data_IF_288830880095
#
_entry.id   IF_288830880095
#
_cell.length_a   1.000
_cell.length_b   1.000
_cell.length_c   1.000
_cell.angle_alpha   90.00
_cell.angle_beta   90.00
_cell.angle_gamma   90.00
#
_symmetry.space_group_name_H-M   'P 1'
#
loop_
_entity.id
_entity.type
_entity.pdbx_description
1 polymer ?
#
# COMPACT_ATOMS: atom_id res chain seq x y z
N UNK A 1 -60.57 20.55 -40.88
CA UNK A 1 -60.45 21.22 -39.50
C UNK A 1 -59.38 20.17 -38.81
N UNK A 2 -57.95 20.53 -38.32
CA UNK A 2 -56.98 20.28 -38.17
C UNK A 2 -56.82 20.65 -36.77
N UNK A 3 -57.42 19.71 -35.62
CA UNK A 3 -57.27 20.48 -33.97
C UNK A 3 -55.66 19.61 -33.47
N UNK A 4 -54.78 20.45 -33.54
CA UNK A 4 -53.95 20.76 -32.63
C UNK A 4 -53.77 20.12 -31.61
N UNK A 5 -53.75 19.23 -31.23
CA UNK A 5 -53.38 18.50 -29.70
C UNK A 5 -51.98 19.06 -29.43
N UNK A 6 -52.07 20.16 -28.49
CA UNK A 6 -51.11 20.99 -27.66
C UNK A 6 -50.70 19.82 -26.56
N UNK A 7 -49.55 19.14 -26.43
CA UNK A 7 -48.79 18.57 -25.47
C UNK A 7 -48.53 18.97 -24.45
N UNK A 8 -48.95 19.05 -23.28
CA UNK A 8 -48.98 19.80 -22.16
C UNK A 8 -47.22 19.15 -21.68
N UNK A 9 -46.20 20.13 -22.27
CA UNK A 9 -44.74 19.83 -21.90
C UNK A 9 -44.58 20.39 -20.45
N UNK A 10 -44.98 19.41 -19.63
CA UNK A 10 -44.72 19.47 -17.70
C UNK A 10 -43.33 20.22 -17.57
N UNK A 11 -42.74 21.30 -17.32
CA UNK A 11 -41.44 21.94 -17.35
C UNK A 11 -41.15 21.34 -16.07
N UNK A 12 -39.91 21.09 -15.70
CA UNK A 12 -39.33 20.82 -14.68
C UNK A 12 -39.57 22.20 -13.74
N UNK A 13 -39.82 22.11 -12.29
CA UNK A 13 -39.69 23.34 -11.32
C UNK A 13 -37.97 23.48 -10.88
N UNK A 14 -38.32 25.38 -11.06
CA UNK A 14 -37.06 25.65 -10.78
C UNK A 14 -36.29 25.01 -9.39
N UNK A 15 -37.21 25.13 -8.45
CA UNK A 15 -37.20 24.65 -7.45
C UNK A 15 -36.48 22.58 -7.30
N UNK A 16 -37.29 22.23 -8.03
CA UNK A 16 -36.96 20.53 -7.93
C UNK A 16 -35.73 20.32 -8.42
N UNK A 17 -35.62 21.03 -9.91
CA UNK A 17 -33.92 21.27 -10.36
C UNK A 17 -32.95 21.45 -9.30
N UNK A 18 -32.98 22.57 -8.27
CA UNK A 18 -32.09 23.07 -7.23
C UNK A 18 -31.96 22.14 -6.27
N UNK A 19 -32.91 21.37 -5.80
CA UNK A 19 -33.33 20.40 -5.05
C UNK A 19 -32.37 19.10 -5.96
N UNK A 20 -32.68 18.69 -7.27
CA UNK A 20 -32.02 17.40 -7.53
C UNK A 20 -30.09 17.49 -7.38
N UNK A 21 -30.08 18.87 -7.58
CA UNK A 21 -28.54 18.95 -8.01
C UNK A 21 -27.91 18.91 -6.57
N UNK A 22 -28.49 19.37 -5.67
CA UNK A 22 -27.98 19.31 -3.97
C UNK A 22 -27.96 18.13 -3.73
N UNK A 23 -28.89 17.21 -3.67
CA UNK A 23 -28.89 16.22 -3.29
C UNK A 23 -27.75 14.97 -4.09
N UNK A 24 -27.32 15.41 -5.41
CA UNK A 24 -26.76 14.78 -6.25
C UNK A 24 -24.97 15.18 -5.95
N UNK A 25 -25.05 16.90 -5.11
CA UNK A 25 -23.87 17.01 -5.23
C UNK A 25 -23.68 16.12 -3.90
N UNK A 26 -24.47 16.25 -3.07
CA UNK A 26 -24.40 15.51 -1.04
C UNK A 26 -24.05 13.48 -1.68
N UNK A 27 -24.69 13.45 -2.67
CA UNK A 27 -24.49 12.05 -2.78
C UNK A 27 -23.46 11.75 -3.36
N UNK A 28 -22.47 12.06 -4.16
CA UNK A 28 -21.19 12.40 -4.78
C UNK A 28 -20.12 12.34 -3.88
N UNK A 29 -20.39 13.68 -2.92
CA UNK A 29 -19.23 13.42 -1.95
C UNK A 29 -18.91 11.99 -1.11
N UNK A 30 -20.48 11.84 -0.62
CA UNK A 30 -20.60 10.40 0.16
C UNK A 30 -19.62 9.39 -0.14
N UNK A 31 -19.84 9.03 -2.05
CA UNK A 31 -19.64 8.18 -2.52
C UNK A 31 -18.04 8.52 -3.27
N UNK A 32 -17.30 9.64 -3.24
CA UNK A 32 -15.90 9.78 -3.23
C UNK A 32 -15.17 9.73 -1.65
N UNK A 33 -15.57 9.76 -1.18
CA UNK A 33 -14.94 9.43 0.26
C UNK A 33 -14.81 8.10 0.55
N UNK A 34 -15.98 7.44 0.80
CA UNK A 34 -16.12 5.63 0.43
C UNK A 34 -15.29 5.34 -0.34
N UNK A 35 -14.83 5.52 -1.53
CA UNK A 35 -14.10 4.62 -2.75
C UNK A 35 -12.47 5.35 -2.59
N UNK A 36 -11.98 6.01 -1.80
CA UNK A 36 -10.96 6.73 -1.25
C UNK A 36 -10.27 5.65 -0.24
N UNK A 37 -11.23 5.44 0.61
CA UNK A 37 -10.89 4.71 2.00
C UNK A 37 -10.66 3.12 1.46
N UNK A 38 -11.08 2.64 0.79
CA UNK A 38 -11.16 1.64 0.03
C UNK A 38 -9.89 1.40 -0.82
N UNK A 39 -9.58 2.34 -1.53
CA UNK A 39 -8.52 2.17 -2.38
C UNK A 39 -7.43 2.20 -1.68
N UNK A 40 -7.17 3.12 -0.42
CA UNK A 40 -6.26 2.79 0.53
C UNK A 40 -6.08 1.53 1.28
N UNK A 41 -7.21 1.07 2.23
CA UNK A 41 -7.44 -0.09 2.77
C UNK A 41 -6.58 -1.26 1.39
N UNK A 42 -7.05 -1.58 -0.15
CA UNK A 42 -6.52 -2.14 -1.02
C UNK A 42 -5.41 -2.43 -1.04
N UNK A 43 -4.40 -0.68 -1.37
CA UNK A 43 -2.96 -0.75 -1.31
C UNK A 43 -2.26 -1.21 0.17
N UNK A 44 -3.07 -1.31 1.36
CA UNK A 44 -2.20 -1.53 1.97
C UNK A 44 -2.03 -3.02 2.28
N UNK A 45 -3.32 -4.14 1.76
CA UNK A 45 -3.50 -5.46 1.77
C UNK A 45 -2.44 -5.84 0.50
N UNK A 46 -2.50 -4.97 -0.36
CA UNK A 46 -1.71 -5.27 -1.46
C UNK A 46 0.13 -5.03 -1.01
N UNK A 47 0.53 -4.48 -0.33
CA UNK A 47 1.49 -4.17 0.41
C UNK A 47 1.88 -5.07 1.48
N UNK A 48 0.88 -5.77 1.92
CA UNK A 48 0.99 -6.63 3.00
C UNK A 48 1.34 -8.14 2.50
N UNK A 49 0.49 -8.85 1.27
CA UNK A 49 0.11 -10.00 0.43
C UNK A 49 1.75 -9.84 0.33
N UNK A 50 2.23 -8.63 -0.85
CA UNK A 50 3.44 -8.66 -1.49
C UNK A 50 4.32 -9.19 -0.30
N UNK A 51 4.79 -9.07 1.33
CA UNK A 51 5.57 -8.76 2.35
C UNK A 51 5.84 -10.23 2.97
N UNK A 52 4.05 -11.11 2.92
CA UNK A 52 4.13 -12.59 3.27
C UNK A 52 5.05 -13.19 1.91
N UNK A 53 4.61 -12.77 0.66
CA UNK A 53 5.28 -13.80 -0.80
C UNK A 53 6.63 -13.74 -0.46
N UNK A 54 7.34 -12.45 -0.04
CA UNK A 54 8.84 -11.82 -0.27
C UNK A 54 9.11 -12.96 0.91
N UNK A 55 8.77 -13.07 1.99
CA UNK A 55 9.08 -13.48 2.86
C UNK A 55 9.60 -15.45 2.77
N UNK A 56 8.16 -15.89 2.32
CA UNK A 56 8.06 -17.31 2.07
C UNK A 56 9.35 -17.18 0.87
N UNK A 57 9.51 -16.42 0.11
CA UNK A 57 10.63 -16.44 -1.27
C UNK A 57 12.10 -16.66 -0.85
N UNK A 58 11.98 -15.21 -0.04
CA UNK A 58 13.33 -15.11 1.11
C UNK A 58 13.25 -16.34 1.25
N UNK A 59 13.06 -17.03 2.41
CA UNK A 59 12.99 -18.20 3.42
C UNK A 59 13.22 -19.18 2.55
N UNK A 60 12.81 -19.48 1.46
CA UNK A 60 13.27 -20.45 0.42
C UNK A 60 14.22 -20.49 -0.27
N UNK A 61 14.53 -19.08 -0.53
CA UNK A 61 16.15 -19.17 -1.33
C UNK A 61 17.45 -19.19 -0.18
N UNK A 62 17.09 -18.76 1.12
CA UNK A 62 18.22 -18.50 1.98
C UNK A 62 18.10 -20.13 2.65
N UNK A 63 17.57 -21.20 2.38
CA UNK A 63 17.43 -22.65 2.50
C UNK A 63 18.08 -23.10 1.51
N UNK A 64 17.96 -23.10 0.66
CA UNK A 64 18.88 -23.46 -0.52
C UNK A 64 20.11 -22.76 -0.51
N UNK A 65 20.58 -21.67 -0.73
CA UNK A 65 21.73 -20.99 -0.53
C UNK A 65 23.07 -20.66 0.08
N UNK A 66 21.81 -20.72 1.64
CA UNK A 66 22.98 -20.49 2.75
C UNK A 66 23.15 -18.28 2.98
N UNK A 67 22.79 -17.71 2.30
CA UNK A 67 22.70 -16.17 2.26
C UNK A 67 20.66 -16.12 1.48
N UNK A 68 20.65 -14.46 2.18
CA UNK A 68 19.37 -13.92 1.45
C UNK A 68 20.35 -13.19 0.00
N UNK A 69 18.68 -12.62 -0.73
CA UNK A 69 18.78 -12.68 -2.04
C UNK A 69 18.56 -11.27 -2.23
N UNK A 70 20.07 -10.25 -1.84
CA UNK A 70 19.77 -8.43 -1.06
C UNK A 70 21.42 -8.98 -1.06
N UNK A 71 21.83 -7.60 -1.86
CA UNK A 71 23.46 -7.14 -1.86
C UNK A 71 23.59 -5.84 -2.10
N UNK A 72 22.04 -4.86 -2.42
CA UNK A 72 22.50 -3.82 -2.34
C UNK A 72 22.48 -2.88 -0.72
N UNK A 73 23.14 -2.45 -0.36
CA UNK A 73 22.69 -1.27 1.12
C UNK A 73 21.81 -0.05 0.77
N UNK A 74 20.70 -0.05 1.43
CA UNK A 74 19.70 0.34 1.44
C UNK A 74 19.65 1.35 3.06
N UNK A 75 20.18 2.98 2.94
CA UNK A 75 20.21 3.24 4.08
C UNK A 75 19.28 4.35 4.47
N UNK A 76 18.78 4.82 3.41
CA UNK A 76 17.71 5.75 3.60
C UNK A 76 16.15 5.43 4.21
N UNK A 77 16.31 5.06 5.79
CA UNK A 77 15.73 3.97 6.51
C UNK A 77 14.71 5.36 8.04
N UNK A 78 14.93 6.64 7.88
CA UNK A 78 14.34 7.26 8.63
C UNK A 78 13.15 7.45 8.95
N UNK A 79 12.39 7.40 7.68
CA UNK A 79 10.73 7.28 8.11
C UNK A 79 10.34 6.15 8.28
N UNK A 80 10.89 4.47 8.60
CA UNK A 80 10.74 3.74 8.86
C UNK A 80 11.20 3.26 10.66
N UNK A 81 12.19 4.43 11.08
CA UNK A 81 12.58 4.29 12.09
C UNK A 81 12.06 4.96 13.14
N UNK A 82 11.42 6.33 12.28
CA UNK A 82 10.50 7.21 13.01
C UNK A 82 8.95 6.63 13.27
N UNK A 83 8.68 5.48 12.42
CA UNK A 83 6.97 4.61 12.59
C UNK A 83 7.41 4.00 13.70
N UNK A 84 8.97 3.45 14.06
CA UNK A 84 9.02 2.61 15.09
C UNK A 84 8.60 0.92 14.69
N UNK A 85 9.19 0.67 13.78
CA UNK A 85 8.42 -0.80 13.03
C UNK A 85 9.55 -1.33 13.11
N UNK A 86 11.07 -0.46 13.61
CA UNK A 86 12.17 -1.46 13.24
C UNK A 86 12.75 -1.32 14.61
N UNK A 87 12.75 -2.98 15.46
CA UNK A 87 13.36 -3.07 15.94
C UNK A 87 14.88 -2.83 16.37
N UNK A 88 15.30 -2.36 17.15
CA UNK A 88 16.76 -2.02 17.41
C UNK A 88 17.54 -3.30 18.14
N UNK A 89 16.74 -4.39 19.17
CA UNK A 89 17.27 -5.15 19.47
C UNK A 89 17.33 -6.55 18.19
N UNK A 90 16.30 -6.63 17.17
CA UNK A 90 16.76 -7.27 16.75
C UNK A 90 16.91 -7.11 15.13
N UNK A 91 16.78 -6.25 14.63
CA UNK A 91 17.07 -5.58 13.41
C UNK A 91 18.33 -5.12 13.07
N UNK A 92 19.04 -5.65 13.84
CA UNK A 92 20.47 -4.95 13.82
C UNK A 92 21.72 -5.21 12.37
N UNK A 93 22.07 -4.61 12.09
CA UNK A 93 23.04 -4.51 10.95
C UNK A 93 22.42 -4.06 9.66
N UNK A 94 22.54 -4.19 9.01
CA UNK A 94 22.62 -3.51 7.33
C UNK A 94 20.73 -3.80 6.67
N UNK A 95 20.30 -2.57 6.41
CA UNK A 95 19.51 -2.59 5.39
C UNK A 95 19.58 -3.30 3.62
N UNK A 96 19.14 -4.05 3.09
CA UNK A 96 19.65 -4.09 1.91
C UNK A 96 18.40 -4.47 0.68
N UNK A 97 18.58 -4.05 -0.10
CA UNK A 97 17.28 -4.22 -1.49
C UNK A 97 17.20 -5.51 -1.58
N UNK A 98 15.79 -5.84 -1.73
CA UNK A 98 15.74 -7.08 -1.91
C UNK A 98 15.70 -7.88 -3.55
N UNK A 99 16.52 -8.79 -4.16
CA UNK A 99 17.23 -8.64 -5.41
C UNK A 99 15.57 -9.97 -5.72
N UNK A 100 14.47 -8.96 -6.23
CA UNK A 100 13.59 -9.58 -7.15
C UNK A 100 13.66 -10.42 -8.41
N UNK A 101 14.81 -10.42 -8.83
CA UNK A 101 15.45 -11.12 -9.90
C UNK A 101 15.42 -12.47 -9.88
N UNK A 102 16.59 -12.28 -8.33
CA UNK A 102 17.36 -14.29 -7.88
C UNK A 102 16.01 -15.32 -7.04
N UNK A 103 14.23 -14.20 -7.54
CA UNK A 103 12.86 -14.97 -6.58
C UNK A 103 12.03 -15.70 -7.51
N UNK A 104 12.28 -16.62 -7.61
CA UNK A 104 11.52 -17.31 -9.17
C UNK A 104 10.03 -17.34 -8.79
N UNK A 105 9.28 -17.59 -9.61
CA UNK A 105 7.81 -17.28 -9.63
C UNK A 105 7.29 -16.06 -9.02
N UNK A 106 7.56 -15.19 -8.70
CA UNK A 106 7.04 -14.17 -7.93
C UNK A 106 6.39 -13.06 -8.37
N UNK A 107 5.55 -12.21 -8.20
CA UNK A 107 4.63 -11.50 -8.46
C UNK A 107 4.06 -10.45 -7.21
N UNK A 108 4.30 -9.56 -7.78
CA UNK A 108 4.33 -8.61 -6.54
C UNK A 108 3.30 -6.86 -7.13
N UNK A 109 2.74 -6.42 -6.54
CA UNK A 109 2.07 -5.28 -7.03
C UNK A 109 2.96 -3.88 -6.73
N UNK A 110 3.34 -4.23 -6.10
CA UNK A 110 4.86 -2.94 -5.57
C UNK A 110 5.73 -3.36 -6.00
N UNK A 111 7.21 -2.74 -5.74
CA UNK A 111 8.58 -2.92 -6.05
C UNK A 111 9.15 -2.63 -7.43
N UNK A 112 8.18 -1.22 -7.75
CA UNK A 112 8.68 -1.01 -9.51
C UNK A 112 10.06 -0.44 -9.53
N UNK A 113 10.55 0.24 -8.61
CA UNK A 113 11.65 0.78 -8.57
C UNK A 113 13.16 -0.19 -8.45
N UNK A 114 12.96 -1.17 -8.62
CA UNK A 114 13.78 -2.61 -8.20
C UNK A 114 14.85 -2.56 -9.87
N UNK A 115 13.74 -2.32 -10.80
CA UNK A 115 14.93 -2.63 -12.33
C UNK A 115 15.53 -0.81 -12.44
N UNK A 116 15.01 -0.14 -11.99
CA UNK A 116 16.03 1.39 -11.74
C UNK A 116 17.15 0.51 -10.92
N UNK A 117 17.01 0.49 -10.24
CA UNK A 117 18.24 -0.15 -9.04
C UNK A 117 19.48 -0.18 -9.43
N UNK A 118 18.50 -1.99 -9.68
CA UNK A 118 19.73 -2.45 -11.09
C UNK A 118 20.67 -2.11 -11.95
N UNK A 119 20.11 -0.71 -12.97
CA UNK A 119 21.01 0.13 -13.52
C UNK A 119 21.30 1.24 -12.66
N UNK A 120 20.92 1.67 -11.77
CA UNK A 120 21.84 3.10 -10.89
C UNK A 120 22.00 2.51 -10.06
N UNK A 121 23.01 1.72 -8.64
CA UNK A 121 22.77 1.07 -7.75
C UNK A 121 23.27 2.20 -6.65
N UNK A 122 24.03 3.19 -7.62
CA UNK A 122 24.60 4.41 -6.57
C UNK A 122 23.54 5.01 -6.40
N UNK A 123 22.44 5.41 -6.95
CA UNK A 123 20.77 5.85 -6.63
C UNK A 123 20.09 5.30 -5.96
N UNK A 124 20.74 4.26 -4.89
CA UNK A 124 19.44 3.35 -4.67
C UNK A 124 18.76 4.04 -3.68
N UNK A 125 19.21 4.95 -2.83
CA UNK A 125 18.47 5.95 -1.39
C UNK A 125 17.40 6.98 -1.95
N UNK A 126 17.92 7.15 -3.66
CA UNK A 126 16.48 7.98 -3.98
C UNK A 126 15.39 7.60 -4.20
N UNK A 127 15.06 6.07 -4.50
CA UNK A 127 14.22 5.64 -4.99
C UNK A 127 13.20 5.06 -3.38
N UNK A 128 12.25 4.84 -3.84
CA UNK A 128 10.98 4.64 -2.60
C UNK A 128 10.62 2.78 -2.98
N UNK A 129 9.49 2.91 -4.20
CA UNK A 129 8.94 1.86 -4.36
C UNK A 129 9.69 0.52 -4.57
N UNK A 130 10.06 0.36 -3.61
CA UNK A 130 11.41 -0.93 -2.90
C UNK A 130 10.93 -2.15 -1.67
N UNK A 131 11.15 -2.84 -1.97
CA UNK A 131 11.36 -3.92 -0.81
C UNK A 131 12.53 -3.92 -0.36
N UNK A 132 12.88 -3.64 1.12
CA UNK A 132 14.26 -3.95 1.75
C UNK A 132 13.94 -5.08 2.58
N UNK A 133 15.31 -5.59 2.85
CA UNK A 133 15.22 -6.89 4.20
C UNK A 133 16.42 -6.33 5.26
N UNK A 134 16.50 -6.39 6.70
CA UNK A 134 17.63 -6.48 7.40
C UNK A 134 18.21 -7.74 7.28
N UNK A 135 19.61 -7.66 7.24
CA UNK A 135 20.20 -8.88 7.11
C UNK A 135 20.22 -9.74 8.31
N UNK A 136 20.22 -9.32 9.60
CA UNK A 136 19.86 -10.30 10.45
C UNK A 136 18.51 -10.76 10.66
N UNK A 137 17.53 -10.02 10.88
CA UNK A 137 16.40 -9.92 11.36
C UNK A 137 15.71 -11.03 10.02
N UNK A 138 15.88 -10.58 8.77
CA UNK A 138 15.08 -11.11 7.44
C UNK A 138 13.81 -10.79 7.57
N UNK A 139 13.47 -9.41 8.59
CA UNK A 139 12.38 -8.86 8.66
C UNK A 139 11.76 -7.96 6.89
N UNK A 140 11.24 -7.92 6.67
CA UNK A 140 11.25 -6.96 4.90
C UNK A 140 10.31 -6.11 5.10
N UNK A 141 10.11 -4.79 4.59
CA UNK A 141 9.56 -3.33 4.72
C UNK A 141 9.87 -3.05 3.61
N UNK A 142 8.95 -2.20 2.81
CA UNK A 142 8.43 -1.69 2.16
C UNK A 142 8.40 -0.09 2.00
N UNK A 143 9.50 0.35 1.71
CA UNK A 143 9.96 1.64 1.90
C UNK A 143 9.02 2.98 1.58
N UNK A 144 8.49 2.80 0.16
CA UNK A 144 7.37 3.99 0.35
C UNK A 144 6.40 3.95 1.68
N UNK A 145 6.04 2.91 2.24
CA UNK A 145 5.32 2.51 2.99
C UNK A 145 3.74 2.54 1.99
N UNK A 146 2.47 2.67 2.90
CA UNK A 146 0.95 2.74 2.66
C UNK A 146 0.55 3.84 3.92
N UNK A 147 0.21 4.88 3.63
CA UNK A 147 -0.43 5.83 3.95
C UNK A 147 -2.10 5.59 4.71
N UNK A 148 -2.65 5.42 5.27
CA UNK A 148 -3.96 5.68 5.95
C UNK A 148 -4.07 6.35 7.07
N UNK A 149 -5.06 7.22 6.56
CA UNK A 149 -5.56 8.30 7.26
C UNK A 149 -4.76 9.04 7.85
N UNK A 150 -2.94 8.89 8.97
CA UNK A 150 -2.39 9.87 9.43
C UNK A 150 -0.95 8.84 9.62
N UNK A 151 -1.43 7.62 9.61
CA UNK A 151 -0.37 6.45 9.75
C UNK A 151 0.10 5.76 8.31
N UNK A 152 1.22 5.37 8.54
CA UNK A 152 2.08 4.96 7.56
C UNK A 152 2.46 3.63 7.78
N UNK A 153 2.37 2.35 6.89
CA UNK A 153 2.38 1.05 6.98
C UNK A 153 4.05 0.72 6.06
N UNK A 154 4.75 0.18 6.71
CA UNK A 154 5.66 -0.15 5.98
C UNK A 154 6.17 -1.49 5.94
N UNK A 155 5.29 -2.40 7.23
CA UNK A 155 5.45 -3.56 6.76
C UNK A 155 4.16 -4.70 7.25
N UNK A 156 3.93 -5.84 7.55
CA UNK A 156 2.78 -6.43 7.74
C UNK A 156 2.12 -6.55 8.55
N UNK A 157 2.94 -6.16 9.84
CA UNK A 157 2.71 -6.00 11.37
C UNK A 157 2.59 -4.54 11.71
N UNK A 158 1.77 -4.15 12.36
CA UNK A 158 1.61 -2.64 13.44
C UNK A 158 2.41 -2.76 14.39
N UNK A 159 3.54 -1.48 14.67
CA UNK A 159 3.76 -1.46 15.67
C UNK A 159 3.02 -1.35 16.78
N UNK A 160 3.06 -1.61 18.17
CA UNK A 160 2.59 -1.62 19.97
C UNK A 160 1.93 -0.32 19.42
N UNK A 161 2.64 0.94 19.29
CA UNK A 161 2.09 1.99 18.90
C UNK A 161 1.55 2.65 17.95
N UNK A 162 0.72 2.12 16.96
CA UNK A 162 -0.37 2.21 16.50
C UNK A 162 -1.60 2.01 17.34
N UNK A 163 -2.00 3.42 17.87
CA UNK A 163 -3.64 2.91 17.92
C UNK A 163 -4.59 2.02 17.56
N UNK A 164 -4.62 0.91 17.95
CA UNK A 164 -6.06 0.21 17.23
C UNK A 164 -7.42 0.38 16.99
N UNK A 165 -7.58 1.30 17.81
CA UNK A 165 -9.11 2.07 17.36
C UNK A 165 -9.10 3.12 16.34
N UNK A 166 -8.05 3.36 15.77
CA UNK A 166 -8.21 4.78 14.31
C UNK A 166 -8.13 3.49 13.05
N UNK A 167 -7.42 2.49 13.72
CA UNK A 167 -7.52 1.08 11.99
C UNK A 167 -8.43 -0.17 12.40
N UNK A 168 -9.51 -0.34 11.74
CA UNK A 168 -10.51 -1.04 11.72
C UNK A 168 -10.41 -2.43 11.97
N UNK A 169 -9.06 -3.29 12.51
CA UNK A 169 -8.90 -4.24 12.73
C UNK A 169 -10.14 -5.24 12.33
N UNK A 170 -11.00 -5.53 12.06
CA UNK A 170 -12.09 -6.38 11.71
C UNK A 170 -11.61 -6.63 10.04
N UNK A 171 -11.25 -5.63 9.29
CA UNK A 171 -10.64 -6.19 7.84
C UNK A 171 -9.16 -6.64 7.73
N UNK A 172 -8.17 -7.14 8.79
CA UNK A 172 -7.06 -7.44 8.68
C UNK A 172 -7.52 -9.05 9.53
N UNK A 173 -8.31 -9.17 10.73
CA UNK A 173 -8.71 -10.24 10.76
C UNK A 173 -9.15 -11.22 9.99
N UNK A 174 -10.11 -10.72 8.50
CA UNK A 174 -11.23 -11.75 8.25
C UNK A 174 -9.70 -12.09 6.83
N UNK A 175 -8.49 -12.16 6.57
CA UNK A 175 -7.95 -12.70 5.68
C UNK A 175 -7.59 -13.95 6.62
N UNK A 176 -8.15 -15.20 6.56
CA UNK A 176 -8.28 -16.36 6.93
C UNK A 176 -7.03 -17.02 5.59
N UNK A 177 -6.23 -17.52 6.13
CA UNK A 177 -5.42 -17.87 4.97
C UNK A 177 -6.30 -19.48 4.34
#
# INVERSE_FOLDING_TARGET
MISSKIKNVRGISLISLVIAITVLMILSNVIIYNVKDDLKLGNLTEMQNDIVNLRDKVSSYYRQNGEIPANIPYTNINAIKEAGVISEAVDTGNFLVIDLSALENLTLNKGKDFEKVKENPDHVNEYTDLYIINETSHNVFYVAGVTINQDTFYTDYTSEKVDTATVNLKYIENVEI
#
